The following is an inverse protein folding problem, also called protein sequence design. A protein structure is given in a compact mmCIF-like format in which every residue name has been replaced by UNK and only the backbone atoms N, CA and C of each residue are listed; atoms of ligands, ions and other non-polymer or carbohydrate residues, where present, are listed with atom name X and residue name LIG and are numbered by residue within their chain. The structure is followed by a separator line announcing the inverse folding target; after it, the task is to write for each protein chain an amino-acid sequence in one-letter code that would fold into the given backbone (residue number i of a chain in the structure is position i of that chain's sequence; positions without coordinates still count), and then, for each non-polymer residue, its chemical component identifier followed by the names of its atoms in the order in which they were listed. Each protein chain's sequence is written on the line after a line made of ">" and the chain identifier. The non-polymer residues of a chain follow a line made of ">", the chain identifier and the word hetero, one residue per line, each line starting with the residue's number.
data_IF_584398610709
#
_entry.id   IF_584398610709
#
_cell.length_a   1.000
_cell.length_b   1.000
_cell.length_c   1.000
_cell.angle_alpha   90.00
_cell.angle_beta   90.00
_cell.angle_gamma   90.00
#
_symmetry.space_group_name_H-M   'P 1'
#
loop_
_entity.id
_entity.type
_entity.pdbx_description
1 polymer ?
#
# COMPACT_ATOMS: atom_id res chain seq x y z
N UNK A 1 17.09 -22.43 11.08
CA UNK A 1 18.23 -21.30 10.48
C UNK A 1 17.51 -20.02 10.34
N UNK A 2 17.72 -18.86 10.64
CA UNK A 2 17.56 -17.60 10.35
C UNK A 2 17.06 -17.38 9.15
N UNK A 3 16.33 -17.05 8.00
CA UNK A 3 16.89 -16.28 6.26
C UNK A 3 17.29 -15.13 6.50
N UNK A 4 17.99 -14.79 5.76
CA UNK A 4 19.09 -13.52 6.00
C UNK A 4 17.86 -12.68 4.94
N UNK A 5 18.01 -11.58 5.16
CA UNK A 5 17.13 -10.44 5.08
C UNK A 5 17.60 -10.20 3.32
N UNK A 6 18.63 -10.55 2.91
CA UNK A 6 19.10 -10.76 1.42
C UNK A 6 18.35 -11.89 0.65
N UNK A 7 18.16 -12.82 1.44
CA UNK A 7 17.26 -14.24 0.67
C UNK A 7 15.69 -13.78 0.62
N UNK A 8 15.27 -12.80 1.70
CA UNK A 8 14.08 -12.72 1.75
C UNK A 8 13.73 -11.96 0.33
N UNK A 9 14.68 -10.65 0.54
CA UNK A 9 14.39 -10.04 -1.08
C UNK A 9 14.58 -10.36 -2.09
N UNK A 10 15.71 -11.36 -1.94
CA UNK A 10 15.78 -12.15 -3.32
C UNK A 10 14.79 -12.84 -3.89
N UNK A 11 13.90 -13.57 -2.96
CA UNK A 11 12.62 -14.61 -3.06
C UNK A 11 11.70 -13.72 -2.99
N UNK A 12 11.06 -12.49 -2.51
CA UNK A 12 10.51 -11.57 -3.05
C UNK A 12 10.21 -11.25 -4.86
N UNK A 13 11.61 -10.70 -5.02
CA UNK A 13 12.07 -10.29 -6.47
C UNK A 13 11.83 -11.46 -7.59
N UNK A 14 12.40 -12.50 -7.14
CA UNK A 14 11.89 -14.03 -7.78
C UNK A 14 10.42 -14.13 -8.14
N UNK A 15 9.23 -13.95 -7.40
CA UNK A 15 8.33 -14.79 -7.31
C UNK A 15 7.21 -13.06 -7.73
N UNK A 16 7.96 -11.95 -8.21
CA UNK A 16 7.09 -10.41 -8.48
C UNK A 16 6.47 -11.27 -10.24
N UNK A 17 5.16 -10.87 -9.97
CA UNK A 17 4.49 -10.68 -11.37
C UNK A 17 3.43 -9.95 -11.88
N UNK A 18 3.80 -9.35 -12.95
CA UNK A 18 2.24 -8.27 -12.85
C UNK A 18 0.70 -8.90 -12.23
N UNK A 19 0.24 -8.01 -11.71
CA UNK A 19 -0.94 -7.85 -11.52
C UNK A 19 -1.93 -8.74 -12.34
N UNK A 20 -2.60 -8.70 -13.73
CA UNK A 20 -3.06 -9.51 -14.53
C UNK A 20 -2.89 -11.25 -14.47
N UNK A 21 -1.44 -11.38 -13.98
CA UNK A 21 -0.62 -12.87 -14.01
C UNK A 21 -0.72 -13.61 -12.51
N UNK A 22 -1.56 -13.05 -11.27
CA UNK A 22 -1.61 -13.87 -10.07
C UNK A 22 -2.73 -14.35 -10.23
N UNK A 23 -2.66 -15.96 -10.32
CA UNK A 23 -3.86 -16.84 -10.40
C UNK A 23 -4.15 -17.41 -9.04
N UNK A 24 -2.89 -17.44 -8.18
CA UNK A 24 -2.94 -17.97 -7.29
C UNK A 24 -1.98 -18.09 -6.21
N UNK A 25 -1.89 -17.64 -5.22
CA UNK A 25 -1.23 -16.96 -3.52
C UNK A 25 -1.41 -18.24 -2.80
N UNK A 26 -0.07 -18.06 -2.07
CA UNK A 26 -0.13 -19.19 -0.72
C UNK A 26 -0.80 -18.66 0.48
N UNK A 27 -1.67 -19.85 1.44
CA UNK A 27 -2.66 -19.69 2.47
C UNK A 27 -2.30 -19.53 3.42
N UNK A 28 0.08 -19.57 3.60
CA UNK A 28 1.07 -19.17 4.49
C UNK A 28 0.79 -17.64 4.94
N UNK A 29 1.48 -17.44 5.81
CA UNK A 29 2.23 -15.88 6.30
C UNK A 29 3.08 -15.80 5.48
N UNK A 30 3.29 -14.14 5.48
CA UNK A 30 4.58 -13.79 4.97
C UNK A 30 4.71 -12.33 5.05
N UNK A 31 5.50 -12.20 4.32
CA UNK A 31 5.65 -10.63 3.18
C UNK A 31 5.19 -10.40 2.28
N UNK A 32 4.53 -9.24 1.58
CA UNK A 32 4.44 -9.21 0.28
C UNK A 32 5.22 -7.72 -0.04
N UNK A 33 5.82 -7.61 -1.45
CA UNK A 33 6.11 -6.73 -1.57
C UNK A 33 5.56 -5.79 -2.79
N UNK A 34 5.24 -4.00 -3.29
CA UNK A 34 4.82 -4.07 -4.26
C UNK A 34 6.08 -2.98 -5.16
N UNK A 35 6.25 -3.62 -6.25
CA UNK A 35 7.56 -3.03 -7.06
C UNK A 35 6.89 -2.26 -8.72
N UNK A 36 7.35 -1.14 -8.72
CA UNK A 36 6.90 -0.79 -9.95
C UNK A 36 7.46 -1.46 -10.68
N UNK A 37 6.45 -1.53 -11.76
CA UNK A 37 7.05 -2.26 -13.52
C UNK A 37 8.33 -1.23 -13.91
N UNK A 38 9.05 -2.09 -14.64
CA UNK A 38 10.59 -1.55 -15.43
C UNK A 38 10.05 -0.10 -16.46
N UNK A 39 8.80 -0.15 -16.90
CA UNK A 39 8.21 1.34 -17.21
C UNK A 39 7.88 2.01 -16.52
N UNK A 40 7.25 1.91 -15.68
CA UNK A 40 6.59 2.74 -14.47
C UNK A 40 7.14 3.86 -13.93
N UNK A 41 6.32 4.91 -13.75
CA UNK A 41 6.42 6.08 -12.73
C UNK A 41 5.75 6.66 -12.01
N UNK A 42 6.18 6.61 -10.67
CA UNK A 42 5.45 7.18 -9.26
C UNK A 42 5.80 8.59 -9.01
N UNK A 43 6.56 9.24 -10.00
CA UNK A 43 6.98 10.61 -9.80
C UNK A 43 8.49 10.50 -9.16
N UNK A 44 8.32 11.43 -8.13
CA UNK A 44 9.80 11.21 -7.36
C UNK A 44 9.75 10.27 -6.23
N UNK A 45 8.30 9.82 -5.86
CA UNK A 45 8.28 8.43 -4.89
C UNK A 45 8.66 7.14 -5.46
N UNK A 46 9.66 6.58 -6.80
CA UNK A 46 9.82 5.58 -7.45
C UNK A 46 9.88 6.08 -8.84
N UNK A 47 10.75 4.54 -9.37
CA UNK A 47 10.99 4.52 -11.03
C UNK A 47 11.05 3.23 -10.88
N UNK A 48 10.61 2.52 -12.10
CA UNK A 48 10.84 1.24 -12.57
C UNK A 48 11.71 0.23 -12.05
N UNK A 49 11.05 -1.00 -11.61
CA UNK A 49 12.12 -1.99 -11.01
C UNK A 49 12.14 -1.72 -9.22
N UNK A 50 11.56 -0.70 -8.60
CA UNK A 50 11.96 -0.30 -7.21
C UNK A 50 10.52 -1.21 -6.67
N UNK A 51 11.20 -1.38 -5.26
CA UNK A 51 10.09 -1.75 -4.54
C UNK A 51 9.63 -0.65 -3.90
N UNK A 52 8.67 -0.15 -3.56
CA UNK A 52 7.89 1.02 -3.04
C UNK A 52 7.08 1.10 -1.78
N UNK A 53 6.46 -0.40 -1.69
CA UNK A 53 5.77 -0.92 -0.46
C UNK A 53 5.98 -2.15 0.19
N UNK A 54 6.33 -2.58 1.29
CA UNK A 54 6.04 -3.84 2.05
C UNK A 54 5.01 -3.66 2.91
N UNK A 55 4.74 -4.69 3.17
CA UNK A 55 3.16 -5.48 4.00
C UNK A 55 3.53 -7.22 4.85
N UNK A 56 3.25 -6.76 5.77
CA UNK A 56 2.88 -8.41 6.46
C UNK A 56 1.56 -9.00 6.09
N UNK A 57 1.62 -10.27 5.94
CA UNK A 57 0.26 -10.98 6.26
C UNK A 57 0.31 -12.49 7.11
N UNK A 58 -0.55 -11.96 8.45
CA UNK A 58 -0.04 -12.52 9.45
C UNK A 58 -1.35 -13.84 9.11
N UNK A 59 -1.97 -14.10 8.71
CA UNK A 59 -2.89 -15.15 8.45
C UNK A 59 -2.79 -15.81 7.01
N UNK A 60 -2.88 -15.16 5.90
CA UNK A 60 -2.67 -16.07 4.80
C UNK A 60 -2.13 -14.18 3.74
N UNK A 61 -1.31 -14.86 2.59
CA UNK A 61 -1.05 -13.84 1.59
C UNK A 61 -1.97 -13.97 0.72
N UNK A 62 -2.59 -15.09 0.76
CA UNK A 62 -4.02 -14.81 -0.26
C UNK A 62 -5.43 -14.11 0.13
N UNK A 63 -5.46 -14.36 1.73
CA UNK A 63 -6.55 -13.20 2.20
C UNK A 63 -6.28 -12.19 2.24
N UNK A 64 -4.83 -11.51 2.54
CA UNK A 64 -4.94 -10.33 2.39
C UNK A 64 -4.46 -9.54 1.11
N UNK A 65 -4.02 -10.20 -0.07
CA UNK A 65 -3.58 -9.48 -1.39
C UNK A 65 -5.04 -10.21 -2.62
N UNK A 66 -5.87 -10.94 -1.79
CA UNK A 66 -6.96 -10.98 -2.97
C UNK A 66 -8.09 -10.56 -2.31
N UNK A 67 -8.57 -9.55 -1.48
CA UNK A 67 -9.90 -9.67 -0.59
C UNK A 67 -9.92 -7.69 -0.41
N UNK A 68 -8.40 -7.15 -0.05
CA UNK A 68 -8.40 -5.78 0.54
C UNK A 68 -7.57 -5.10 -0.29
N UNK A 69 -6.48 -5.36 -0.58
CA UNK A 69 -5.99 -4.53 -1.78
C UNK A 69 -6.69 -4.40 -3.58
N UNK A 70 -7.32 -5.15 -3.51
CA UNK A 70 -7.22 -5.71 -5.36
C UNK A 70 -8.47 -5.67 -6.02
N UNK A 71 -9.64 -6.15 -5.12
CA UNK A 71 -11.20 -6.21 -5.33
C UNK A 71 -11.57 -5.19 -5.28
N UNK A 72 -11.60 -4.41 -4.60
CA UNK A 72 -12.71 -3.46 -3.51
C UNK A 72 -11.93 -2.07 -4.20
N UNK A 73 -12.60 -1.47 -5.15
CA UNK A 73 -12.77 0.12 -4.67
C UNK A 73 -12.77 0.75 -4.03
N UNK A 74 -11.76 0.12 -2.85
CA UNK A 74 -11.85 0.89 -1.69
C UNK A 74 -10.70 1.47 -1.04
N UNK A 75 -10.31 2.45 -1.15
CA UNK A 75 -9.11 2.85 -1.21
C UNK A 75 -9.33 3.09 0.64
N UNK A 76 -10.18 3.48 1.17
CA UNK A 76 -10.68 3.66 2.58
C UNK A 76 -9.88 2.40 3.09
N UNK A 77 -9.73 1.09 2.95
CA UNK A 77 -9.07 -0.06 3.47
C UNK A 77 -7.51 -0.30 3.29
N UNK A 78 -6.73 0.63 2.75
CA UNK A 78 -5.26 0.14 1.72
C UNK A 78 -4.47 1.41 2.10
N UNK A 79 -3.46 1.21 3.18
CA UNK A 79 -2.62 2.09 3.03
C UNK A 79 -2.00 2.60 1.40
N UNK A 80 -1.66 1.40 0.72
CA UNK A 80 -0.69 1.89 -0.57
C UNK A 80 -1.85 3.04 -1.45
N UNK A 81 -2.82 2.30 -1.42
CA UNK A 81 -3.76 2.72 -2.46
C UNK A 81 -4.27 4.68 -1.80
N UNK A 82 -4.33 5.00 -0.47
CA UNK A 82 -4.07 6.50 -0.02
C UNK A 82 -3.15 6.98 -1.10
N UNK A 83 -1.62 6.18 -0.43
CA UNK A 83 -0.68 7.44 -0.81
C UNK A 83 -0.65 7.22 -2.24
N UNK A 84 -0.71 6.41 -3.01
CA UNK A 84 -0.53 6.51 -4.46
C UNK A 84 -1.72 7.56 -5.39
N UNK A 85 -2.92 7.15 -4.50
CA UNK A 85 -4.36 8.33 -5.03
C UNK A 85 -3.98 9.56 -4.00
N UNK A 86 -3.38 9.84 -3.59
CA UNK A 86 -2.72 11.15 -2.76
C UNK A 86 -1.91 11.80 -3.89
N UNK A 87 -0.82 10.73 -4.41
CA UNK A 87 0.35 11.40 -5.05
C UNK A 87 -0.52 11.99 -6.70
N UNK A 88 -1.76 10.90 -6.84
CA UNK A 88 -2.31 11.59 -8.19
C UNK A 88 -3.21 12.12 -8.13
N UNK A 89 -4.01 12.65 -7.04
CA UNK A 89 -5.28 13.17 -6.70
C UNK A 89 -5.33 14.11 -8.05
N UNK A 90 -4.45 15.19 -8.54
CA UNK A 90 -4.59 16.26 -9.14
C UNK A 90 -4.88 15.37 -10.65
N UNK A 91 -3.92 14.91 -11.17
CA UNK A 91 -3.88 14.08 -12.37
C UNK A 91 -4.63 13.44 -12.19
N UNK A 92 -5.79 12.56 -11.73
CA UNK A 92 -6.65 11.86 -12.16
C UNK A 92 -8.13 12.55 -11.40
N UNK A 93 -8.27 14.14 -11.08
CA UNK A 93 -8.81 15.24 -10.46
C UNK A 93 -9.82 14.26 -9.53
N UNK A 94 -9.63 13.81 -8.66
CA UNK A 94 -9.98 12.86 -7.42
C UNK A 94 -10.72 13.80 -6.57
N UNK A 95 -11.80 13.27 -6.05
CA UNK A 95 -12.12 13.92 -4.40
C UNK A 95 -12.18 12.73 -3.47
N UNK A 96 -11.46 13.22 -2.18
CA UNK A 96 -11.73 12.76 -1.25
C UNK A 96 -12.59 12.55 -0.23
N UNK A 97 -13.71 11.24 0.04
CA UNK A 97 -14.39 11.54 0.61
C UNK A 97 -14.41 10.37 2.02
N UNK A 98 -14.89 11.14 3.66
CA UNK A 98 -14.23 10.02 4.72
C UNK A 98 -15.25 8.66 3.99
N UNK A 99 -14.06 7.26 5.01
CA UNK A 99 -14.37 6.14 4.72
C UNK A 99 -16.26 5.66 4.82
N UNK A 100 -17.45 6.09 5.67
CA UNK A 100 -18.46 5.61 5.73
C UNK A 100 -19.23 7.24 6.15
N UNK A 101 -18.51 8.67 5.48
CA UNK A 101 -19.68 9.86 5.99
C UNK A 101 -19.54 10.57 7.54
N UNK A 102 -19.10 10.14 7.93
CA UNK A 102 -18.83 10.21 9.50
C UNK A 102 -17.46 11.66 9.24
N UNK A 103 -17.46 12.11 11.04
CA UNK A 103 -16.32 13.14 10.84
C UNK A 103 -15.75 12.47 11.93
N UNK A 104 -15.36 11.09 12.33
CA UNK A 104 -14.34 10.65 13.30
C UNK A 104 -13.26 10.74 12.96
N UNK A 105 -12.37 10.13 13.52
CA UNK A 105 -10.72 10.72 13.35
C UNK A 105 -10.82 9.06 12.45
N UNK A 106 -11.07 8.01 12.47
CA UNK A 106 -10.77 6.68 12.03
C UNK A 106 -11.30 7.16 10.46
N UNK A 107 -12.34 7.44 10.41
CA UNK A 107 -13.64 7.42 9.15
C UNK A 107 -12.47 8.31 8.20
N UNK A 108 -12.11 9.65 8.98
CA UNK A 108 -11.29 10.67 8.03
C UNK A 108 -9.67 10.24 7.89
N UNK A 109 -8.71 9.48 7.97
CA UNK A 109 -7.73 9.03 8.12
C UNK A 109 -7.38 7.91 7.51
N UNK A 110 -8.86 7.27 7.15
CA UNK A 110 -8.84 6.17 6.02
C UNK A 110 -10.13 6.82 5.10
N UNK A 111 -9.62 7.88 4.79
CA UNK A 111 -10.87 8.37 3.67
C UNK A 111 -10.58 7.01 1.92
N UNK A 112 -11.29 8.05 1.44
CA UNK A 112 -11.52 7.13 -0.33
C UNK A 112 -11.67 7.94 -0.93
N UNK A 113 -12.09 7.31 -2.62
CA UNK A 113 -11.44 9.07 -3.32
C UNK A 113 -13.14 8.34 -3.67
N UNK A 114 -13.77 9.72 -4.98
CA UNK A 114 -14.80 9.24 -5.68
C UNK A 114 -14.95 7.71 -6.17
N UNK A 115 -15.56 7.15 -7.35
CA UNK A 115 -15.78 5.98 -7.35
C UNK A 115 -14.95 5.89 -9.06
N UNK A 116 -14.94 6.84 -10.18
CA UNK A 116 -14.19 7.28 -11.45
C UNK A 116 -12.75 7.03 -10.70
N UNK A 117 -12.48 7.92 -9.80
CA UNK A 117 -11.09 8.32 -9.33
C UNK A 117 -10.37 6.77 -8.47
N UNK A 118 -11.32 6.34 -8.37
CA UNK A 118 -11.01 4.21 -7.57
C UNK A 118 -10.94 3.74 -8.57
N UNK A 119 -11.49 4.07 -10.10
CA UNK A 119 -11.56 3.07 -11.18
C UNK A 119 -10.24 3.43 -11.61
N UNK A 120 -9.35 4.88 -11.65
CA UNK A 120 -8.57 5.05 -12.78
C UNK A 120 -7.44 4.62 -11.62
N UNK A 121 -7.15 4.81 -10.63
CA UNK A 121 -6.21 4.16 -9.91
C UNK A 121 -5.97 2.38 -9.62
N UNK A 122 -7.02 1.75 -9.59
CA UNK A 122 -7.13 0.68 -9.97
C UNK A 122 -6.57 0.11 -11.30
N UNK A 123 -7.04 0.87 -12.45
CA UNK A 123 -6.19 0.78 -13.80
C UNK A 123 -4.61 1.39 -13.83
N UNK A 124 -4.51 2.03 -12.86
CA UNK A 124 -3.24 2.42 -12.84
C UNK A 124 -2.08 1.19 -12.14
N UNK A 125 -2.98 1.20 -11.02
CA UNK A 125 -1.94 -0.13 -10.24
C UNK A 125 -1.98 -1.31 -10.81
N UNK A 126 -2.32 -2.12 -11.54
CA UNK A 126 -2.64 -3.06 -12.06
C UNK A 126 -1.81 -3.18 -13.64
N UNK A 127 -1.81 -2.02 -14.26
CA UNK A 127 -0.87 -1.78 -15.28
C UNK A 127 0.66 -1.61 -14.55
N UNK A 128 1.26 -1.00 -13.76
CA UNK A 128 2.22 -0.14 -13.45
C UNK A 128 2.83 -0.91 -12.10
N UNK A 129 1.91 -1.81 -11.49
CA UNK A 129 2.41 -2.19 -10.05
C UNK A 129 2.76 -3.94 -10.26
N UNK A 130 4.03 -4.76 -9.91
CA UNK A 130 4.09 -5.98 -9.91
C UNK A 130 4.03 -6.40 -8.35
N UNK A 131 3.04 -7.19 -7.91
CA UNK A 131 3.48 -8.13 -6.65
C UNK A 131 4.40 -9.09 -6.43
N UNK A 132 5.12 -9.04 -5.50
CA UNK A 132 6.04 -10.43 -4.84
C UNK A 132 5.63 -10.80 -3.68
N UNK A 133 6.63 -11.54 -3.32
CA UNK A 133 5.92 -12.57 -1.67
C UNK A 133 7.05 -13.65 -1.32
N UNK A 134 7.05 -13.51 -0.03
CA UNK A 134 7.78 -14.27 1.02
C UNK A 134 7.20 -14.98 2.11
N UNK A 135 7.31 -16.55 2.17
CA UNK A 135 6.45 -17.11 2.72
C UNK A 135 7.18 -17.59 4.26
N UNK A 136 6.71 -17.13 4.96
CA UNK A 136 6.93 -17.25 6.51
C UNK A 136 6.47 -18.70 6.99
N UNK A 137 7.44 -19.34 7.34
CA UNK A 137 7.47 -20.12 8.21
C UNK A 137 7.96 -20.58 9.97
N UNK A 138 6.96 -20.54 10.68
CA UNK A 138 7.28 -20.51 12.13
C UNK A 138 7.70 -21.63 12.71
N UNK A 139 8.40 -22.56 11.58
CA UNK A 139 8.79 -23.81 12.29
C UNK A 139 10.14 -23.61 12.04
N UNK A 140 10.60 -23.10 11.19
CA UNK A 140 11.83 -22.61 10.41
C UNK A 140 12.83 -21.37 10.34
N UNK A 141 11.88 -20.35 11.23
CA UNK A 141 12.00 -19.08 11.46
C UNK A 141 12.48 -19.07 12.79
N UNK A 142 13.45 -18.52 13.35
CA UNK A 142 13.51 -18.21 14.83
C UNK A 142 13.24 -16.86 15.37
N UNK A 143 12.72 -15.95 14.52
CA UNK A 143 12.11 -14.40 14.72
C UNK A 143 10.51 -14.31 14.07
N UNK A 144 10.21 -13.67 14.97
CA UNK A 144 8.83 -13.55 14.70
C UNK A 144 8.56 -12.29 13.41
N UNK A 145 7.65 -12.78 12.32
CA UNK A 145 7.08 -12.14 11.32
C UNK A 145 7.15 -10.63 11.43
N UNK A 146 7.01 -9.97 12.60
CA UNK A 146 7.10 -8.82 12.73
C UNK A 146 7.97 -7.68 12.67
N UNK A 147 9.42 -8.53 13.54
CA UNK A 147 10.94 -8.11 13.18
C UNK A 147 11.40 -8.43 12.20
N UNK A 148 11.38 -9.11 11.01
CA UNK A 148 11.60 -9.50 10.07
C UNK A 148 10.68 -8.47 8.87
N UNK A 149 9.92 -8.15 8.93
CA UNK A 149 9.02 -6.86 7.98
C UNK A 149 10.10 -5.52 8.37
N UNK A 150 9.92 -5.39 9.94
CA UNK A 150 11.23 -4.48 10.07
C UNK A 150 12.33 -4.24 9.68
N UNK A 151 13.22 -5.23 9.61
CA UNK A 151 14.36 -4.84 9.16
C UNK A 151 14.43 -5.01 7.43
N UNK A 152 13.26 -5.78 6.85
CA UNK A 152 13.20 -5.24 5.59
C UNK A 152 12.63 -4.29 4.72
N UNK A 153 11.83 -3.59 5.92
CA UNK A 153 11.73 -1.79 5.44
C UNK A 153 12.90 -1.54 5.92
N UNK A 154 13.76 -1.71 6.73
CA UNK A 154 14.89 -0.71 7.10
C UNK A 154 15.84 -0.84 6.07
N UNK A 155 15.88 -1.69 5.42
CA UNK A 155 16.94 -2.16 4.56
C UNK A 155 16.48 -1.26 3.20
N UNK A 156 15.02 -1.57 2.78
CA UNK A 156 15.02 -1.58 1.77
C UNK A 156 14.41 0.06 1.64
N UNK A 157 13.66 1.02 2.57
CA UNK A 157 13.61 2.05 3.05
C UNK A 157 12.49 2.26 1.54
N UNK A 158 11.49 1.84 1.91
CA UNK A 158 10.24 1.86 0.82
C UNK A 158 9.75 3.07 0.76
N UNK A 159 9.42 3.75 -0.05
CA UNK A 159 9.35 5.23 -0.30
C UNK A 159 7.55 5.89 0.33
N UNK A 160 7.03 4.27 -0.07
CA UNK A 160 5.59 4.86 0.10
C UNK A 160 5.09 4.07 2.25
N UNK A 161 6.21 3.53 2.71
CA UNK A 161 6.02 3.35 3.90
C UNK A 161 5.69 4.28 5.16
N UNK A 162 5.00 4.54 5.90
CA UNK A 162 4.30 5.62 6.65
C UNK A 162 4.18 4.92 8.11
N UNK A 163 4.41 3.45 8.74
CA UNK A 163 4.72 2.99 9.53
C UNK A 163 5.51 3.89 10.78
N UNK A 164 5.16 3.86 11.98
CA UNK A 164 5.05 5.08 12.69
C UNK A 164 6.94 4.86 13.33
N UNK A 165 7.29 2.89 13.11
CA UNK A 165 8.47 2.53 13.60
C UNK A 165 9.73 2.77 12.68
N UNK A 166 9.23 2.49 11.32
CA UNK A 166 10.16 3.14 9.73
C UNK A 166 9.99 4.00 9.15
N UNK A 167 9.18 4.83 9.54
CA UNK A 167 8.46 6.31 8.88
C UNK A 167 10.34 7.17 9.04
N UNK A 168 10.67 7.24 9.78
CA UNK A 168 11.95 7.93 9.84
C UNK A 168 13.26 7.59 8.89
N UNK A 169 12.93 6.23 7.97
CA UNK A 169 14.02 5.64 7.12
C UNK A 169 13.31 5.99 5.78
N UNK A 170 12.28 6.32 5.47
CA UNK A 170 11.59 7.11 4.39
C UNK A 170 11.72 8.62 4.12
N UNK A 171 12.90 8.69 3.03
CA UNK A 171 13.11 10.07 2.85
C UNK A 171 12.13 11.11 2.36
N UNK A 172 10.63 10.40 2.26
CA UNK A 172 9.72 10.99 1.14
C UNK A 172 8.33 11.00 2.19
N UNK A 173 8.89 10.36 3.27
CA UNK A 173 7.31 10.45 4.51
C UNK A 173 6.90 11.86 4.52
N UNK A 174 7.36 12.86 4.96
CA UNK A 174 6.84 14.04 4.78
C UNK A 174 6.53 15.06 4.04
N UNK A 175 6.65 14.40 2.72
CA UNK A 175 6.05 14.82 1.65
C UNK A 175 4.95 13.99 0.90
N UNK A 176 4.84 12.99 1.47
CA UNK A 176 3.70 11.66 1.34
C UNK A 176 2.68 11.71 2.26
N UNK A 177 2.87 12.43 3.42
CA UNK A 177 2.08 12.62 4.89
C UNK A 177 1.17 14.09 4.33
N UNK A 178 1.79 15.09 3.84
CA UNK A 178 1.37 16.53 3.48
C UNK A 178 0.32 15.75 2.29
N UNK A 179 0.61 15.08 1.35
CA UNK A 179 -0.15 14.75 0.26
C UNK A 179 -1.54 14.17 0.91
N UNK A 180 -1.69 13.28 1.48
CA UNK A 180 -2.51 12.62 2.88
C UNK A 180 -3.19 13.71 3.26
N UNK A 181 -2.75 14.73 3.67
CA UNK A 181 -3.40 15.40 4.41
C UNK A 181 -4.39 16.61 3.69
N UNK A 182 -4.02 16.58 2.66
CA UNK A 182 -4.88 17.61 1.73
C UNK A 182 -5.92 16.42 1.57
N UNK A 183 -5.81 15.47 1.05
CA UNK A 183 -7.28 14.74 0.78
C UNK A 183 -8.00 14.58 2.40
N UNK A 184 -7.01 14.26 3.70
CA UNK A 184 -8.23 14.40 4.84
C UNK A 184 -8.77 15.59 5.31
N UNK A 185 -8.45 16.58 4.97
CA UNK A 185 -9.16 17.73 4.88
C UNK A 185 -10.18 17.95 4.24
N UNK A 186 -10.20 17.73 2.53
CA UNK A 186 -11.08 17.37 1.60
C UNK A 186 -11.93 16.51 2.48
N UNK A 187 -11.62 15.57 2.77
CA UNK A 187 -12.66 14.13 3.20
C UNK A 187 -13.22 14.79 4.23
N UNK A 188 -12.73 15.60 5.49
CA UNK A 188 -13.52 16.04 6.36
C UNK A 188 -14.80 17.34 5.89
N UNK A 189 -14.58 18.01 5.10
CA UNK A 189 -15.19 19.31 4.70
C UNK A 189 -16.21 18.60 3.47
N UNK A 190 -16.21 17.79 2.77
CA UNK A 190 -17.08 17.57 2.22
C UNK A 190 -18.08 16.21 3.36
N UNK A 191 -17.63 15.65 4.53
CA UNK A 191 -18.59 15.43 5.50
C UNK A 191 -19.11 16.22 6.66
N UNK A 192 -18.55 17.37 6.43
CA UNK A 192 -19.60 18.52 7.16
C UNK A 192 -20.65 19.34 6.33
N UNK A 193 -20.05 19.10 4.94
CA UNK A 193 -21.30 20.02 3.65
C UNK A 193 -22.38 18.91 3.72
N UNK A 194 -22.47 17.34 3.75
CA UNK A 194 -23.06 16.58 3.58
C UNK A 194 -24.01 16.48 4.75
N UNK A 195 -23.92 16.67 6.02
CA UNK A 195 -24.71 17.18 7.08
C UNK A 195 -24.99 18.72 7.19
N UNK A 196 -24.99 19.56 6.67
CA UNK A 196 -25.35 20.72 6.77
C UNK A 196 -26.63 20.81 6.27
N UNK A 197 -26.92 19.94 4.66
CA UNK A 197 -28.09 19.68 3.71
C UNK A 197 -29.25 19.02 3.77
N UNK A 198 -28.87 17.77 5.27
CA UNK A 198 -29.80 16.93 6.03
C UNK A 198 -30.27 17.69 7.29
#
# INVERSE_FOLDING_TARGET
>A
MTTSTDKIIQTILKTKKCFSEHSVYSDNPGLYAFILTDKSNLKQFGKGGQIIYVGKAEDSLKKRDFKTHFNDKRSGNSTLRRSIGAIFKTKFNSTAFTRNGTLDKIAIDNYKFDIESESKLTSWMKQNLEIGYWEFDSLKENEILYDIEEKIIIKLRPTLDLDKRTKKYNIFANKLSALRQICKNEARHNAMENRATR
#
